data_IF_245575077464
#
_entry.id   IF_245575077464
#
_cell.length_a   1.000
_cell.length_b   1.000
_cell.length_c   1.000
_cell.angle_alpha   90.00
_cell.angle_beta   90.00
_cell.angle_gamma   90.00
#
_symmetry.space_group_name_H-M   'P 1'
#
loop_
_entity.id
_entity.type
_entity.pdbx_description
1 polymer ?
#
# COMPACT_ATOMS: atom_id res chain seq x y z
N UNK A 1 15.38 6.18 -17.18
CA UNK A 1 15.66 7.31 -17.03
C UNK A 1 16.42 8.38 -16.79
N UNK A 2 17.07 7.93 -15.54
CA UNK A 2 18.08 8.58 -14.82
C UNK A 2 19.41 8.87 -16.08
N UNK A 3 19.53 7.83 -16.95
CA UNK A 3 20.57 7.42 -18.38
C UNK A 3 20.32 8.70 -18.78
N UNK A 4 19.32 9.42 -19.30
CA UNK A 4 19.22 10.56 -20.34
C UNK A 4 18.95 11.89 -19.82
N UNK A 5 18.76 11.81 -18.18
CA UNK A 5 18.47 13.32 -17.82
C UNK A 5 19.70 13.34 -16.34
N UNK A 6 19.96 14.70 -16.42
CA UNK A 6 20.36 14.73 -14.92
C UNK A 6 20.41 14.93 -13.62
N UNK A 7 20.44 14.54 -13.21
CA UNK A 7 20.33 14.37 -11.30
C UNK A 7 19.09 15.95 -11.23
N UNK A 8 19.50 16.71 -11.34
CA UNK A 8 18.84 18.24 -11.25
C UNK A 8 17.45 17.98 -11.74
N UNK A 9 17.59 17.92 -12.92
CA UNK A 9 16.38 17.62 -13.80
C UNK A 9 15.27 16.55 -13.23
N UNK A 10 15.55 15.54 -12.68
CA UNK A 10 15.31 14.68 -12.53
C UNK A 10 14.70 14.55 -11.03
N UNK A 11 15.09 15.32 -10.17
CA UNK A 11 15.15 15.82 -8.74
C UNK A 11 13.79 14.87 -8.06
N UNK A 12 12.68 16.22 -8.65
CA UNK A 12 11.43 15.94 -7.56
C UNK A 12 10.88 14.39 -8.89
N UNK A 13 10.93 13.81 -9.23
CA UNK A 13 10.43 12.38 -9.77
C UNK A 13 11.40 11.60 -8.31
N UNK A 14 12.57 11.84 -8.64
CA UNK A 14 13.66 10.85 -7.53
C UNK A 14 12.81 11.16 -6.31
N UNK A 15 12.83 12.41 -6.05
CA UNK A 15 12.02 12.08 -4.45
C UNK A 15 10.60 11.93 -4.56
N UNK A 16 9.86 11.48 -5.33
CA UNK A 16 8.53 11.13 -5.47
C UNK A 16 9.19 9.22 -5.47
N UNK A 17 9.83 8.99 -6.12
CA UNK A 17 10.34 7.23 -6.09
C UNK A 17 10.83 7.00 -4.57
N UNK A 18 11.28 8.16 -4.20
CA UNK A 18 11.85 7.40 -2.49
C UNK A 18 11.28 7.91 -1.70
N UNK A 19 10.16 8.30 -1.79
CA UNK A 19 8.47 8.46 -0.92
C UNK A 19 7.96 7.23 -0.37
N UNK A 20 8.08 6.32 -1.33
CA UNK A 20 7.48 5.18 -1.27
C UNK A 20 8.33 4.41 -0.59
N UNK A 21 9.85 4.20 -0.61
CA UNK A 21 10.56 3.66 -0.24
C UNK A 21 10.61 4.06 1.23
N UNK A 22 10.59 5.47 1.80
CA UNK A 22 10.39 5.84 3.33
C UNK A 22 9.61 5.54 3.27
N UNK A 23 8.21 5.67 3.64
CA UNK A 23 6.82 5.17 4.25
C UNK A 23 6.87 2.93 4.14
N UNK A 24 7.71 2.79 3.24
CA UNK A 24 7.36 1.26 3.52
C UNK A 24 8.61 1.13 4.45
N UNK A 25 9.41 2.15 5.01
CA UNK A 25 10.79 1.61 6.33
C UNK A 25 10.11 2.41 7.11
N UNK A 26 9.69 3.22 6.88
CA UNK A 26 8.60 3.82 8.48
C UNK A 26 8.01 2.61 9.25
N UNK A 27 6.80 2.12 7.90
CA UNK A 27 6.26 1.47 8.70
C UNK A 27 6.94 0.34 9.20
N UNK A 28 7.84 -0.64 8.47
CA UNK A 28 8.43 -1.83 8.80
C UNK A 28 9.17 -1.37 10.36
N UNK A 29 9.93 0.32 10.68
CA UNK A 29 10.30 0.19 11.81
C UNK A 29 8.98 0.59 12.93
N UNK A 30 7.53 0.33 12.59
CA UNK A 30 6.82 0.91 13.54
C UNK A 30 5.45 -0.01 13.04
N UNK A 31 5.84 -1.34 13.08
CA UNK A 31 4.83 -2.06 12.14
C UNK A 31 3.48 -2.47 13.47
N UNK A 32 3.18 -1.89 14.40
CA UNK A 32 2.07 -1.48 15.49
C UNK A 32 0.88 -0.83 15.18
N UNK A 33 1.34 0.39 13.71
CA UNK A 33 0.17 1.01 13.30
C UNK A 33 -0.21 0.67 12.46
N UNK A 34 0.30 -0.48 11.42
CA UNK A 34 -0.62 -1.01 10.59
C UNK A 34 -1.56 -1.83 11.37
N UNK A 35 -0.91 -2.73 12.21
CA UNK A 35 -2.31 -3.87 13.22
C UNK A 35 -3.31 -2.89 14.17
N UNK A 36 -3.19 -0.99 14.36
CA UNK A 36 -4.46 -0.61 15.03
C UNK A 36 -4.52 -0.16 13.80
N UNK A 37 -4.41 0.03 13.04
CA UNK A 37 -5.12 0.76 11.76
C UNK A 37 -6.37 -0.25 11.47
N UNK A 38 -5.79 -1.63 11.35
CA UNK A 38 -6.96 -2.93 11.04
C UNK A 38 -7.65 -2.84 11.84
N UNK A 39 -7.45 -3.09 13.24
CA UNK A 39 -7.65 -2.98 14.81
C UNK A 39 -9.42 -2.04 14.81
N UNK A 40 -8.82 -0.54 14.81
CA UNK A 40 -9.34 0.59 14.45
C UNK A 40 -10.97 0.25 13.85
N UNK A 41 -10.45 -0.43 12.30
CA UNK A 41 -11.14 -0.27 10.65
C UNK A 41 -11.75 -1.51 11.34
N UNK A 42 -12.25 -2.44 11.85
CA UNK A 42 -13.15 -3.66 12.49
C UNK A 42 -14.20 -2.85 12.97
N UNK A 43 -13.79 -2.42 14.11
CA UNK A 43 -14.74 -1.62 15.32
C UNK A 43 -15.45 0.05 14.29
N UNK A 44 -14.82 0.38 13.70
CA UNK A 44 -15.32 1.82 12.84
C UNK A 44 -16.45 0.96 11.57
N UNK A 45 -16.35 -0.12 11.26
CA UNK A 45 -17.05 -0.58 10.35
C UNK A 45 -18.40 -0.97 10.81
N UNK A 46 -18.25 -1.69 11.96
CA UNK A 46 -19.92 -2.02 12.63
C UNK A 46 -20.56 -0.75 12.80
N UNK A 47 -19.74 0.44 12.96
CA UNK A 47 -20.57 1.43 13.56
C UNK A 47 -21.10 2.30 12.48
N UNK A 48 -20.32 2.26 11.57
CA UNK A 48 -20.44 2.88 9.93
C UNK A 48 -21.39 2.12 8.96
N UNK A 49 -21.87 0.92 9.24
CA UNK A 49 -22.33 0.19 7.60
C UNK A 49 -23.84 0.73 7.58
N UNK A 50 -24.37 1.15 8.41
CA UNK A 50 -25.64 1.96 8.22
C UNK A 50 -25.56 3.46 7.99
N UNK A 51 -24.60 4.19 8.32
CA UNK A 51 -24.07 5.54 8.09
C UNK A 51 -24.48 5.86 6.95
N UNK A 52 -25.26 6.98 6.40
CA UNK A 52 -25.87 7.11 5.11
C UNK A 52 -25.33 8.18 3.90
N UNK A 53 -24.23 8.95 5.27
CA UNK A 53 -22.99 9.70 4.85
C UNK A 53 -21.73 9.06 4.49
N UNK A 54 -21.11 7.72 5.16
CA UNK A 54 -20.63 7.08 4.35
C UNK A 54 -20.94 6.36 2.84
N UNK A 55 -22.51 5.66 3.01
CA UNK A 55 -23.39 5.18 2.06
C UNK A 55 -22.47 5.89 0.75
N UNK A 56 -23.42 7.60 1.00
CA UNK A 56 -23.14 8.51 0.05
C UNK A 56 -21.58 8.66 -0.43
N UNK A 57 -20.66 8.50 0.28
CA UNK A 57 -19.59 8.57 -0.12
C UNK A 57 -18.62 7.49 -0.93
N UNK A 58 -19.09 6.20 -0.47
CA UNK A 58 -18.65 5.14 -1.41
C UNK A 58 -18.93 5.51 -2.77
N UNK A 59 -20.43 5.69 -2.83
CA UNK A 59 -21.35 5.72 -3.69
C UNK A 59 -21.11 7.04 -5.06
N UNK A 60 -20.30 8.23 -4.18
CA UNK A 60 -19.85 9.29 -5.32
C UNK A 60 -21.76 9.92 -5.41
N UNK A 61 -22.24 10.07 -4.12
CA UNK A 61 -23.59 10.44 -4.33
C UNK A 61 -23.79 11.80 -3.17
N UNK A 62 -22.65 12.69 -2.85
CA UNK A 62 -22.16 13.62 -1.81
C UNK A 62 -22.86 14.82 -1.50
N UNK A 63 -23.02 15.03 -2.87
CA UNK A 63 -23.81 16.32 -3.71
C UNK A 63 -22.15 17.37 -3.47
N UNK A 64 -20.98 17.31 -3.36
CA UNK A 64 -19.99 17.13 -3.47
C UNK A 64 -19.12 16.78 -5.32
N UNK A 65 -19.96 17.78 -6.45
CA UNK A 65 -19.32 17.05 -7.92
C UNK A 65 -17.99 16.95 -7.87
N UNK A 66 -17.38 17.74 -7.17
CA UNK A 66 -15.52 16.81 -7.72
C UNK A 66 -15.37 16.00 -6.79
N UNK A 67 -16.10 15.76 -5.47
CA UNK A 67 -15.62 14.22 -4.78
C UNK A 67 -16.64 13.09 -5.53
N UNK A 68 -17.64 13.29 -6.18
CA UNK A 68 -18.80 12.05 -6.61
C UNK A 68 -17.70 11.62 -7.83
N UNK A 69 -17.09 13.05 -8.80
CA UNK A 69 -16.46 12.11 -9.87
C UNK A 69 -14.96 11.73 -9.65
N UNK A 70 -14.65 11.89 -8.70
CA UNK A 70 -13.05 11.43 -8.28
C UNK A 70 -13.63 9.86 -7.50
N UNK A 71 -14.56 9.73 -6.97
CA UNK A 71 -15.29 8.04 -6.68
C UNK A 71 -15.76 7.86 -7.57
N UNK A 72 -16.28 8.11 -8.97
CA UNK A 72 -16.55 7.56 -10.47
C UNK A 72 -15.47 6.84 -11.12
N UNK A 73 -14.27 8.10 -11.37
CA UNK A 73 -12.95 7.56 -11.71
C UNK A 73 -12.48 6.39 -11.30
N UNK A 74 -12.58 6.29 -9.47
CA UNK A 74 -11.16 5.78 -8.76
C UNK A 74 -12.14 4.10 -8.97
N UNK A 75 -13.09 4.17 -9.25
CA UNK A 75 -13.92 2.89 -9.49
C UNK A 75 -13.91 1.97 -11.05
N UNK A 76 -13.62 3.07 -11.74
CA UNK A 76 -13.95 2.75 -13.43
C UNK A 76 -12.08 2.63 -13.67
N UNK A 77 -10.93 3.37 -12.98
CA UNK A 77 -10.13 2.94 -13.35
C UNK A 77 -9.22 2.30 -12.59
N UNK A 78 -9.91 2.58 -11.14
CA UNK A 78 -8.49 1.60 -10.33
C UNK A 78 -7.40 2.72 -10.12
N UNK A 79 -7.40 4.28 -10.61
CA UNK A 79 -6.29 4.69 -9.96
C UNK A 79 -7.15 6.44 -10.12
N UNK A 80 -6.09 7.22 -9.37
CA UNK A 80 -6.44 8.91 -9.11
C UNK A 80 -4.69 9.31 -9.15
N UNK A 81 -5.20 9.93 -9.58
CA UNK A 81 -4.02 11.65 -9.70
C UNK A 81 -3.55 11.83 -7.82
N UNK A 82 -2.31 12.07 -8.18
CA UNK A 82 -1.74 12.07 -6.78
C UNK A 82 -2.04 13.03 -6.19
N UNK A 83 -2.59 14.48 -6.78
CA UNK A 83 -3.03 15.42 -6.06
C UNK A 83 -4.74 15.23 -5.97
N UNK A 84 -5.38 14.49 -6.83
CA UNK A 84 -6.68 14.55 -6.46
C UNK A 84 -7.15 13.08 -5.36
N UNK A 85 -5.85 12.14 -5.29
CA UNK A 85 -5.97 11.55 -3.56
C UNK A 85 -5.36 12.22 -2.49
N UNK A 86 -5.04 13.50 -2.12
CA UNK A 86 -5.10 13.97 -1.15
C UNK A 86 -6.54 15.40 -1.18
N UNK A 87 -6.72 15.25 -1.76
CA UNK A 87 -8.06 16.16 -1.80
C UNK A 87 -9.48 15.34 -1.67
N UNK A 88 -9.24 14.38 -2.28
CA UNK A 88 -10.26 12.80 -2.06
C UNK A 88 -10.09 12.69 -0.54
N UNK A 89 -8.73 12.49 0.72
CA UNK A 89 -8.99 11.91 1.74
C UNK A 89 -9.34 13.33 2.60
N UNK A 90 -8.76 14.56 2.06
CA UNK A 90 -8.89 15.66 3.03
C UNK A 90 -10.56 16.00 2.88
N UNK A 91 -11.05 15.52 1.95
CA UNK A 91 -12.81 16.30 1.88
C UNK A 91 -13.91 14.98 2.60
N UNK A 92 -13.00 13.50 2.23
CA UNK A 92 -13.39 12.07 3.25
C UNK A 92 -13.89 13.01 4.70
N UNK A 93 -12.19 12.90 5.05
CA UNK A 93 -12.10 13.52 6.76
C UNK A 93 -13.22 14.73 7.13
N UNK A 94 -12.26 15.94 6.38
CA UNK A 94 -12.74 17.22 6.91
C UNK A 94 -14.03 17.89 6.75
N UNK A 95 -14.38 17.34 5.46
CA UNK A 95 -15.91 17.96 4.78
C UNK A 95 -16.73 16.81 4.92
N UNK A 96 -16.65 16.07 4.65
CA UNK A 96 -17.99 15.06 4.81
C UNK A 96 -17.76 14.44 6.44
N UNK A 97 -16.85 14.41 6.77
CA UNK A 97 -16.38 13.73 8.69
C UNK A 97 -16.63 12.70 9.03
N UNK A 98 -15.97 11.87 7.55
CA UNK A 98 -16.24 10.38 7.77
C UNK A 98 -14.40 9.81 8.18
N UNK A 99 -14.69 9.20 9.34
CA UNK A 99 -12.91 7.99 9.90
C UNK A 99 -12.32 7.68 8.74
N UNK A 100 -11.02 8.48 8.71
CA UNK A 100 -9.98 7.96 7.89
C UNK A 100 -10.00 6.82 6.84
N UNK A 101 -9.79 6.13 8.65
CA UNK A 101 -9.83 4.16 8.01
C UNK A 101 -10.66 3.86 7.02
N UNK A 102 -11.93 4.05 7.27
CA UNK A 102 -12.74 4.32 6.32
C UNK A 102 -12.54 4.50 4.80
N UNK A 103 -11.64 5.14 4.63
CA UNK A 103 -11.12 5.99 3.00
C UNK A 103 -10.07 5.24 2.74
N UNK A 104 -9.13 5.15 3.68
CA UNK A 104 -7.89 4.66 3.36
C UNK A 104 -8.19 2.90 3.29
N UNK A 105 -9.26 2.20 3.43
CA UNK A 105 -10.04 1.04 3.18
C UNK A 105 -10.95 1.23 1.77
N UNK A 106 -11.07 1.96 1.06
CA UNK A 106 -11.98 2.74 0.05
C UNK A 106 -10.59 2.15 -1.05
N UNK A 107 -9.72 3.36 -0.70
CA UNK A 107 -7.97 3.03 -1.32
C UNK A 107 -7.92 2.11 -1.46
N UNK A 108 -7.23 0.93 -0.56
CA UNK A 108 -7.00 -0.11 -0.62
C UNK A 108 -7.54 -1.44 -1.60
N UNK A 109 -9.37 -0.97 -1.45
CA UNK A 109 -9.94 -2.16 -2.17
C UNK A 109 -10.27 -1.73 -3.61
N UNK A 110 -9.90 -0.46 -4.16
CA UNK A 110 -10.03 -0.01 -5.19
C UNK A 110 -8.50 0.05 -6.22
N UNK A 111 -7.56 0.78 -5.45
CA UNK A 111 -6.65 1.41 -6.34
C UNK A 111 -5.44 0.03 -6.03
N UNK A 112 -4.93 -0.07 -8.04
CA UNK A 112 -3.80 -1.27 -8.65
C UNK A 112 -2.71 -0.87 -7.76
N UNK A 113 -2.36 0.32 -7.57
CA UNK A 113 -0.99 0.81 -6.76
C UNK A 113 -1.31 0.72 -5.22
N UNK A 114 -2.44 0.70 -4.89
CA UNK A 114 -2.57 0.49 -3.29
C UNK A 114 -1.73 -0.44 -2.54
N UNK A 115 -0.83 -0.03 -1.04
CA UNK A 115 0.24 -0.84 -0.95
C UNK A 115 -0.44 -0.28 0.74
N UNK A 116 0.23 -1.09 1.67
CA UNK A 116 -0.33 -1.08 3.08
C UNK A 116 0.70 0.04 3.99
N UNK A 117 2.00 0.50 3.25
CA UNK A 117 2.60 1.80 3.85
C UNK A 117 2.26 2.75 3.54
N UNK A 118 1.89 2.89 1.90
CA UNK A 118 1.90 4.36 1.35
C UNK A 118 0.60 4.40 1.40
N UNK A 119 -0.33 3.71 1.56
CA UNK A 119 -1.94 4.16 1.68
C UNK A 119 -2.36 4.72 3.09
N UNK A 120 -1.67 3.32 4.43
CA UNK A 120 -2.43 3.93 5.55
C UNK A 120 -1.36 5.21 6.00
N UNK A 121 0.31 5.14 5.88
CA UNK A 121 0.59 6.57 6.01
C UNK A 121 0.43 8.02 5.92
N UNK A 122 -0.16 7.77 4.09
CA UNK A 122 -0.82 8.75 3.18
C UNK A 122 -2.35 9.65 4.09
N UNK A 123 -2.85 8.93 4.20
CA UNK A 123 -3.98 8.89 5.29
C UNK A 123 -3.65 9.64 6.39
N UNK A 124 -3.35 8.85 7.13
CA UNK A 124 -2.30 9.32 8.46
C UNK A 124 -2.09 10.61 8.08
N UNK A 125 -1.42 11.04 7.38
CA UNK A 125 -0.92 12.29 6.91
C UNK A 125 -1.49 13.34 6.54
N UNK A 126 -2.26 12.87 5.81
CA UNK A 126 -3.51 14.10 5.72
C UNK A 126 -4.37 14.34 6.72
N UNK A 127 -4.77 13.29 7.66
CA UNK A 127 -5.93 13.62 8.64
C UNK A 127 -4.60 13.96 10.36
N UNK A 128 -3.11 14.14 9.67
CA UNK A 128 -2.66 15.16 11.08
C UNK A 128 -2.29 14.43 12.16
N UNK A 129 -2.53 13.01 11.63
CA UNK A 129 -2.03 11.89 13.05
C UNK A 129 -0.59 11.63 12.66
N UNK A 130 0.14 11.55 11.55
CA UNK A 130 1.15 11.48 11.20
C UNK A 130 2.50 12.18 11.47
N UNK A 131 1.84 13.21 11.07
CA UNK A 131 2.89 14.25 11.92
C UNK A 131 1.64 15.21 13.03
N UNK A 132 2.15 15.39 13.87
CA UNK A 132 0.75 15.64 14.71
C UNK A 132 1.00 17.40 14.84
N UNK A 133 -0.08 17.70 14.65
CA UNK A 133 -0.96 19.11 14.67
C UNK A 133 -0.71 19.44 13.17
N UNK A 134 -0.10 18.62 12.30
CA UNK A 134 0.05 18.79 10.82
C UNK A 134 -0.55 18.38 9.89
N UNK A 135 -1.91 18.60 9.57
CA UNK A 135 -2.98 18.00 8.94
C UNK A 135 -2.64 18.90 6.89
N UNK A 136 -3.32 18.17 5.87
CA UNK A 136 -3.84 18.78 4.87
C UNK A 136 -4.98 19.12 4.55
N UNK A 137 -5.66 20.23 4.28
CA UNK A 137 -6.91 20.44 3.99
C UNK A 137 -6.62 21.31 2.54
N UNK A 138 -7.66 20.66 1.86
CA UNK A 138 -8.13 20.77 0.73
C UNK A 138 -9.04 22.29 0.46
N UNK A 139 -8.53 23.30 -0.67
CA UNK A 139 -8.84 24.34 -0.73
C UNK A 139 -9.32 24.55 -1.98
N UNK A 140 -10.52 25.23 -2.28
CA UNK A 140 -10.90 25.45 -3.90
C UNK A 140 -10.71 26.12 -4.41
N UNK A 141 -9.80 27.20 -4.03
CA UNK A 141 -8.77 27.57 -5.20
C UNK A 141 -7.67 26.79 -5.32
N UNK A 142 -7.36 25.62 -4.84
CA UNK A 142 -6.34 25.10 -5.82
C UNK A 142 -6.70 23.70 -6.40
N UNK A 143 -8.12 23.06 -5.83
CA UNK A 143 -8.69 22.16 -6.88
C UNK A 143 -9.01 22.64 -7.67
N UNK A 144 -9.74 24.27 -7.79
CA UNK A 144 -10.10 25.07 -9.23
C UNK A 144 -8.78 25.00 -10.49
N UNK A 145 -7.56 25.48 -9.82
CA UNK A 145 -6.56 25.83 -10.62
C UNK A 145 -5.97 24.51 -10.78
N UNK A 146 -5.63 23.35 -10.69
CA UNK A 146 -5.51 22.20 -11.32
C UNK A 146 -6.33 21.47 -11.45
N UNK A 147 -7.26 21.41 -11.93
CA UNK A 147 -8.51 20.54 -12.53
C UNK A 147 -8.92 21.73 -13.43
N UNK A 148 -8.01 22.70 -14.47
CA UNK A 148 -8.27 23.53 -15.20
C UNK A 148 -9.87 24.65 -15.34
N UNK A 149 -10.20 24.69 -13.84
CA UNK A 149 -11.84 25.00 -13.71
C UNK A 149 -12.89 24.06 -13.40
N UNK A 150 -12.66 22.91 -14.29
CA UNK A 150 -13.51 21.77 -14.12
C UNK A 150 -14.32 22.02 -12.75
N UNK A 151 -13.73 21.94 -11.49
CA UNK A 151 -14.18 22.34 -10.29
C UNK A 151 -14.41 23.62 -9.38
N UNK A 152 -15.34 24.15 -9.40
CA UNK A 152 -15.20 25.45 -8.97
C UNK A 152 -16.76 26.01 -8.10
N UNK A 153 -16.64 26.85 -7.16
CA UNK A 153 -17.93 27.27 -6.11
C UNK A 153 -18.13 26.29 -5.38
N UNK A 154 -17.16 25.28 -4.70
CA UNK A 154 -17.20 23.94 -3.64
C UNK A 154 -16.99 24.44 -2.61
N UNK A 155 -18.01 23.89 -1.47
CA UNK A 155 -18.26 24.16 -0.13
C UNK A 155 -17.49 23.43 0.59
N UNK A 156 -16.45 23.66 0.55
CA UNK A 156 -15.24 22.67 1.64
C UNK A 156 -15.22 23.20 2.96
N UNK A 157 -14.63 22.76 4.25
CA UNK A 157 -14.06 22.88 5.70
C UNK A 157 -12.60 23.39 5.41
N UNK A 158 -12.45 24.43 5.43
CA UNK A 158 -10.94 24.74 5.35
C UNK A 158 -10.34 25.00 6.51
N UNK A 159 -11.01 25.25 7.54
CA UNK A 159 -10.20 25.59 8.53
C UNK A 159 -10.49 24.48 9.92
N UNK A 160 -10.61 23.36 9.36
CA UNK A 160 -10.45 21.83 9.99
C UNK A 160 -9.15 21.70 11.24
N UNK A 161 -9.81 21.32 11.95
CA UNK A 161 -8.36 21.07 12.98
C UNK A 161 -8.16 19.26 12.92
N UNK A 162 -7.30 19.25 12.99
CA UNK A 162 -6.08 17.61 13.34
C UNK A 162 -6.99 17.02 13.98
N UNK A 163 -7.21 15.39 13.11
CA UNK A 163 -7.93 15.02 13.99
C UNK A 163 -6.72 14.13 15.30
N UNK A 164 -7.51 14.21 16.53
CA UNK A 164 -6.61 14.09 17.57
C UNK A 164 -6.55 12.09 17.79
N UNK A 165 -4.95 12.07 17.91
CA UNK A 165 -4.86 10.65 17.86
C UNK A 165 -3.70 10.53 19.52
N UNK A 166 -3.73 10.35 20.42
CA UNK A 166 -2.73 9.93 21.88
C UNK A 166 -1.68 9.22 21.67
N UNK A 167 -2.03 8.21 20.87
CA UNK A 167 -1.04 6.98 20.58
C UNK A 167 0.30 7.02 19.89
N UNK A 168 1.41 6.52 20.48
CA UNK A 168 2.59 7.17 20.02
C UNK A 168 3.05 5.54 19.90
N UNK A 169 4.05 5.83 18.79
CA UNK A 169 4.79 4.47 18.21
C UNK A 169 6.39 4.75 18.62
N UNK A 170 6.58 3.23 19.17
CA UNK A 170 8.11 3.33 19.66
C UNK A 170 8.96 2.90 17.67
N UNK A 171 10.12 2.96 17.86
CA UNK A 171 10.63 2.65 16.74
C UNK A 171 11.08 1.01 17.23
N UNK A 172 10.70 0.01 16.40
CA UNK A 172 11.37 -1.57 16.22
C UNK A 172 12.66 -1.73 15.59
N UNK A 173 13.67 -2.29 16.45
CA UNK A 173 14.58 -2.40 15.14
C UNK A 173 14.41 -4.11 14.44
N UNK A 174 14.96 -3.76 13.21
CA UNK A 174 14.72 -4.60 12.26
C UNK A 174 15.96 -5.49 11.87
N UNK A 175 15.93 -6.38 12.61
CA UNK A 175 17.07 -7.76 12.38
C UNK A 175 16.64 -7.91 10.96
N UNK A 176 18.11 -8.01 9.88
CA UNK A 176 17.93 -8.49 8.50
C UNK A 176 18.92 -10.42 8.95
N UNK A 177 18.02 -10.99 8.76
CA UNK A 177 18.71 -12.54 8.52
C UNK A 177 19.76 -12.54 7.56
N UNK A 178 21.43 -13.01 7.65
CA UNK A 178 22.01 -13.35 6.37
C UNK A 178 22.17 -14.56 6.48
N UNK A 179 21.15 -14.63 4.81
CA UNK A 179 21.13 -16.08 4.63
C UNK A 179 22.15 -16.25 3.47
N UNK A 180 23.07 -17.20 3.95
CA UNK A 180 24.14 -17.51 2.50
C UNK A 180 23.87 -18.55 1.76
N UNK A 181 23.27 -19.69 2.31
CA UNK A 181 22.86 -20.76 1.22
C UNK A 181 21.53 -20.39 0.77
N UNK A 182 21.12 -20.02 -0.65
CA UNK A 182 20.04 -19.91 -1.33
C UNK A 182 20.25 -20.46 -2.22
N UNK A 183 21.33 -21.60 -3.11
CA UNK A 183 20.89 -22.07 -4.01
C UNK A 183 19.88 -22.82 -4.00
N UNK A 184 19.55 -23.86 -4.98
CA UNK A 184 18.74 -25.20 -5.51
C UNK A 184 17.56 -24.98 -4.08
N UNK A 185 16.99 -23.98 -3.77
CA UNK A 185 15.75 -23.81 -3.02
C UNK A 185 14.61 -23.32 -3.30
N UNK A 186 13.32 -23.06 -3.02
CA UNK A 186 12.19 -22.86 -3.42
C UNK A 186 11.59 -21.61 -3.23
N UNK A 187 11.34 -21.01 -3.43
CA UNK A 187 11.06 -19.34 -3.71
C UNK A 187 10.17 -19.04 -3.45
N UNK A 188 9.67 -17.84 -2.54
CA UNK A 188 8.06 -17.47 -1.98
C UNK A 188 8.27 -15.98 -3.07
N UNK A 189 7.20 -15.60 -3.73
CA UNK A 189 6.67 -14.25 -4.62
C UNK A 189 5.20 -14.00 -4.14
N UNK A 190 5.16 -12.85 -3.39
CA UNK A 190 3.62 -12.34 -3.25
C UNK A 190 3.73 -11.13 -4.76
N UNK A 191 2.63 -10.66 -4.24
CA UNK A 191 2.48 -9.61 -5.40
C UNK A 191 2.88 -8.42 -5.41
N UNK A 192 3.82 -8.15 -4.60
CA UNK A 192 4.70 -6.90 -4.33
C UNK A 192 5.95 -6.90 -4.93
N UNK A 193 6.19 -8.68 -5.34
CA UNK A 193 7.51 -8.21 -6.07
C UNK A 193 7.86 -9.20 -7.28
N UNK A 194 6.45 -8.90 -8.19
CA UNK A 194 6.41 -9.52 -9.31
C UNK A 194 7.12 -9.23 -10.50
N UNK A 195 8.32 -8.60 -10.10
CA UNK A 195 9.53 -8.53 -10.94
C UNK A 195 10.19 -8.82 -10.47
N UNK A 196 10.49 -10.28 -10.60
CA UNK A 196 11.93 -10.76 -10.21
C UNK A 196 12.89 -11.08 -10.91
N UNK A 197 12.67 -10.56 -12.36
CA UNK A 197 13.99 -9.85 -12.86
C UNK A 197 14.72 -8.82 -13.05
N UNK A 198 14.76 -7.99 -11.94
CA UNK A 198 15.00 -6.75 -11.52
C UNK A 198 15.49 -6.92 -9.99
N UNK A 199 15.14 -7.43 -9.38
CA UNK A 199 15.12 -8.14 -7.97
C UNK A 199 17.03 -8.54 -7.75
N UNK A 200 17.53 -8.29 -6.38
CA UNK A 200 18.79 -8.52 -6.12
C UNK A 200 19.24 -10.17 -6.71
N UNK A 201 17.77 -11.20 -6.52
CA UNK A 201 18.24 -12.23 -6.76
C UNK A 201 18.23 -12.90 -7.52
N UNK A 202 18.09 -12.27 -8.83
CA UNK A 202 17.49 -12.45 -10.30
C UNK A 202 18.66 -13.84 -11.00
N UNK A 203 19.91 -13.62 -10.19
CA UNK A 203 20.77 -14.44 -10.69
C UNK A 203 21.17 -15.70 -9.90
N UNK A 204 20.16 -15.79 -8.91
CA UNK A 204 20.10 -17.21 -8.00
C UNK A 204 19.55 -17.85 -9.03
N UNK A 205 19.87 -19.25 -9.06
CA UNK A 205 19.38 -20.24 -9.08
C UNK A 205 18.26 -21.23 -7.85
N UNK A 206 17.18 -21.28 -8.35
CA UNK A 206 16.49 -21.30 -7.33
C UNK A 206 15.57 -23.06 -7.80
N UNK A 207 14.91 -24.03 -7.20
CA UNK A 207 15.04 -25.28 -7.78
C UNK A 207 13.20 -24.68 -8.22
N UNK A 208 12.43 -24.38 -7.83
CA UNK A 208 11.37 -23.70 -8.12
C UNK A 208 10.79 -22.54 -7.21
N UNK A 209 10.29 -21.59 -8.42
CA UNK A 209 9.64 -20.44 -7.99
C UNK A 209 8.38 -20.41 -7.65
N UNK A 210 7.46 -20.13 -6.39
CA UNK A 210 6.05 -20.33 -5.87
C UNK A 210 5.76 -18.34 -6.09
N UNK A 211 4.36 -18.52 -6.85
CA UNK A 211 4.28 -17.21 -7.18
C UNK A 211 2.63 -17.44 -6.13
N UNK A 212 2.68 -16.52 -5.07
CA UNK A 212 1.91 -16.76 -3.92
C UNK A 212 0.82 -15.80 -3.76
N UNK A 213 -0.54 -16.16 -4.42
CA UNK A 213 -1.88 -15.36 -4.52
C UNK A 213 -2.60 -15.14 -3.18
N UNK A 214 -2.48 -14.17 -2.55
CA UNK A 214 -3.44 -13.96 -1.43
C UNK A 214 -4.85 -13.38 -1.80
N UNK A 215 -6.06 -14.08 -1.88
CA UNK A 215 -7.15 -14.25 -2.84
C UNK A 215 -8.45 -12.98 -1.31
N UNK A 216 -9.24 -13.33 -1.53
CA UNK A 216 -9.92 -12.28 -0.16
C UNK A 216 -10.64 -12.97 0.75
N UNK A 217 -10.85 -13.99 0.87
CA UNK A 217 -11.25 -15.03 1.52
C UNK A 217 -10.43 -14.66 2.81
N UNK A 218 -8.88 -14.73 2.14
CA UNK A 218 -8.01 -14.78 3.48
C UNK A 218 -7.67 -12.99 4.11
N UNK A 219 -8.08 -12.30 3.69
CA UNK A 219 -8.25 -10.55 3.64
C UNK A 219 -9.07 -10.12 4.39
N UNK A 220 -8.57 -9.64 5.15
CA UNK A 220 -9.26 -7.92 6.60
C UNK A 220 -9.65 -6.75 5.32
N UNK A 221 -8.77 -6.42 4.20
CA UNK A 221 -9.39 -6.04 3.58
C UNK A 221 -9.64 -6.28 2.21
N UNK A 222 -10.84 -6.54 2.18
CA UNK A 222 -11.41 -7.34 0.62
C UNK A 222 -11.28 -6.28 -0.93
N UNK A 223 -10.17 -6.96 -1.83
CA UNK A 223 -10.56 -5.92 -2.81
C UNK A 223 -11.74 -6.41 -3.75
N UNK A 224 -11.82 -4.61 -4.73
CA UNK A 224 -12.84 -5.05 -5.25
C UNK A 224 -12.19 -5.94 -6.41
N UNK A 225 -13.65 -6.34 -7.67
CA UNK A 225 -13.05 -7.81 -8.62
C UNK A 225 -12.17 -7.10 -9.31
N UNK A 226 -11.84 -5.83 -10.01
CA UNK A 226 -10.90 -5.21 -10.68
C UNK A 226 -9.91 -5.41 -10.56
N UNK A 227 -9.49 -4.99 -9.25
CA UNK A 227 -8.17 -5.52 -8.56
C UNK A 227 -7.76 -7.09 -8.17
N UNK A 228 -8.75 -7.88 -8.13
CA UNK A 228 -8.25 -9.07 -7.96
C UNK A 228 -7.92 -9.36 -9.64
N UNK A 229 -9.15 -9.28 -10.34
CA UNK A 229 -8.29 -9.44 -11.74
C UNK A 229 -6.94 -9.00 -12.25
N UNK A 230 -6.83 -8.15 -12.00
CA UNK A 230 -5.54 -6.86 -12.20
C UNK A 230 -4.49 -7.81 -11.41
N UNK A 231 -4.26 -8.61 -10.11
CA UNK A 231 -3.48 -9.16 -9.59
C UNK A 231 -3.35 -10.37 -9.89
N UNK A 232 -4.05 -10.59 -10.91
CA UNK A 232 -4.01 -12.23 -11.25
C UNK A 232 -3.66 -12.34 -12.43
N UNK A 233 -3.49 -11.63 -13.67
CA UNK A 233 -3.13 -10.97 -14.44
C UNK A 233 -1.41 -10.97 -14.46
N UNK A 234 -1.42 -9.75 -13.56
CA UNK A 234 0.02 -9.95 -13.01
C UNK A 234 0.81 -10.68 -12.87
N UNK A 235 0.28 -12.05 -11.46
CA UNK A 235 0.81 -12.73 -11.69
C UNK A 235 1.01 -13.93 -12.96
N UNK A 236 0.25 -14.33 -13.67
CA UNK A 236 0.31 -14.76 -15.05
C UNK A 236 1.18 -14.47 -15.85
N UNK A 237 1.28 -12.91 -15.80
CA UNK A 237 2.42 -12.34 -16.68
C UNK A 237 4.19 -12.58 -16.06
N UNK A 238 4.01 -12.40 -14.79
CA UNK A 238 5.45 -12.93 -14.26
C UNK A 238 5.42 -14.03 -13.97
N UNK A 239 4.50 -15.38 -14.46
CA UNK A 239 4.98 -17.08 -14.39
C UNK A 239 5.64 -16.93 -15.71
N UNK A 240 4.74 -16.25 -16.81
CA UNK A 240 5.24 -16.60 -18.02
C UNK A 240 6.87 -16.23 -18.28
N UNK A 241 7.17 -14.87 -17.78
CA UNK A 241 8.46 -14.28 -18.17
C UNK A 241 9.24 -15.13 -17.62
N UNK A 242 8.96 -15.92 -16.25
CA UNK A 242 9.83 -17.25 -15.56
C UNK A 242 10.12 -18.22 -16.96
N UNK A 243 8.93 -18.81 -16.75
CA UNK A 243 9.08 -19.62 -18.14
C UNK A 243 9.52 -19.78 -19.28
N UNK A 244 9.39 -18.21 -19.99
CA UNK A 244 10.30 -17.63 -21.14
C UNK A 244 12.15 -17.90 -20.90
N UNK A 245 12.47 -18.23 -19.23
CA UNK A 245 13.72 -18.01 -19.11
C UNK A 245 14.21 -19.12 -18.40
N UNK A 246 13.18 -20.73 -18.68
CA UNK A 246 13.51 -21.97 -18.41
C UNK A 246 13.47 -21.63 -16.85
N UNK A 247 13.11 -21.19 -15.90
CA UNK A 247 12.59 -21.02 -14.37
C UNK A 247 11.57 -21.59 -13.51
N UNK A 248 11.47 -22.67 -13.26
CA UNK A 248 10.14 -23.31 -13.14
C UNK A 248 9.80 -22.68 -11.97
N UNK A 249 8.13 -22.42 -12.04
CA UNK A 249 7.31 -21.65 -11.66
C UNK A 249 5.63 -22.21 -11.42
N UNK A 250 4.95 -21.83 -10.71
CA UNK A 250 3.55 -22.46 -10.30
C UNK A 250 2.74 -21.14 -9.23
N UNK A 251 1.59 -20.79 -10.07
CA UNK A 251 0.96 -20.16 -9.08
C UNK A 251 0.44 -20.68 -8.19
N UNK A 252 0.53 -20.37 -7.05
CA UNK A 252 -0.23 -21.27 -5.99
C UNK A 252 -1.07 -19.93 -5.03
N UNK A 253 -2.47 -20.69 -4.31
CA UNK A 253 -3.11 -20.19 -3.39
C UNK A 253 -2.00 -19.75 -2.02
N UNK A 254 -2.29 -18.53 -1.09
CA UNK A 254 -1.39 -18.01 0.19
C UNK A 254 -1.71 -19.52 1.26
N UNK A 255 -2.79 -20.28 0.93
CA UNK A 255 -3.30 -21.48 1.89
C UNK A 255 -2.34 -22.69 1.76
N UNK A 256 -2.33 -22.91 0.77
CA UNK A 256 -0.51 -24.13 0.35
C UNK A 256 0.35 -23.95 1.39
N UNK A 257 0.85 -22.77 1.70
CA UNK A 257 1.74 -22.89 2.44
C UNK A 257 1.73 -23.23 3.63
N UNK A 258 0.63 -23.44 4.22
CA UNK A 258 0.52 -24.15 5.59
C UNK A 258 0.83 -26.04 5.87
N UNK A 259 1.05 -26.49 4.04
CA UNK A 259 1.12 -28.02 3.72
C UNK A 259 2.44 -28.05 3.86
N UNK A 260 3.12 -27.02 3.17
CA UNK A 260 4.68 -27.38 2.61
C UNK A 260 5.46 -27.12 3.67
N UNK A 261 6.17 -28.65 4.07
CA UNK A 261 7.15 -28.92 4.93
C UNK A 261 8.78 -28.33 5.18
N UNK A 262 8.67 -28.39 3.63
CA UNK A 262 10.45 -27.51 3.17
C UNK A 262 10.45 -26.19 3.86
N UNK A 263 11.68 -26.12 3.90
CA UNK A 263 12.26 -24.77 4.26
C UNK A 263 12.13 -23.65 2.88
N UNK A 264 11.55 -23.01 2.78
CA UNK A 264 11.11 -22.12 1.57
C UNK A 264 12.12 -20.72 2.05
N UNK A 265 12.46 -19.96 1.19
CA UNK A 265 13.16 -18.45 0.78
C UNK A 265 12.12 -17.83 0.57
N UNK A 266 11.16 -16.57 0.92
CA UNK A 266 10.63 -15.94 0.54
C UNK A 266 11.32 -14.27 0.04
N UNK A 267 10.94 -13.84 -0.75
CA UNK A 267 11.57 -12.11 -0.84
C UNK A 267 10.44 -11.32 0.13
N UNK A 268 10.65 -10.69 0.83
CA UNK A 268 10.40 -10.20 2.14
C UNK A 268 8.89 -8.96 1.60
N UNK A 269 7.38 -10.08 1.79
CA UNK A 269 6.22 -8.68 1.66
C UNK A 269 6.23 -7.74 2.17
N UNK A 270 7.42 -7.04 2.95
CA UNK A 270 6.61 -6.04 3.50
C UNK A 270 5.38 -6.28 4.66
N UNK A 271 5.61 -4.89 5.57
CA UNK A 271 4.14 -5.02 6.42
C UNK A 271 2.99 -4.87 5.33
N UNK A 272 1.85 -6.02 5.30
CA UNK A 272 0.69 -5.69 5.11
C UNK A 272 0.37 -7.47 5.36
N UNK A 273 -1.14 -7.26 4.41
CA UNK A 273 -1.81 -8.64 4.91
C UNK A 273 -0.95 -10.05 4.38
N UNK A 274 -0.10 -10.07 3.62
CA UNK A 274 0.75 -11.48 3.19
C UNK A 274 1.63 -12.17 4.13
N UNK A 275 2.23 -10.87 5.19
CA UNK A 275 2.85 -11.03 6.40
C UNK A 275 2.16 -11.37 7.50
N UNK A 276 1.31 -10.68 7.52
CA UNK A 276 0.16 -10.91 8.49
C UNK A 276 -0.14 -12.25 8.12
N UNK A 277 -0.54 -13.03 7.48
CA UNK A 277 -0.84 -14.25 6.82
C UNK A 277 -0.02 -15.64 7.43
N UNK A 278 1.54 -15.06 7.23
CA UNK A 278 2.70 -15.49 7.42
C UNK A 278 2.49 -15.93 8.62
N UNK A 279 2.91 -14.66 9.35
CA UNK A 279 3.03 -14.82 11.19
C UNK A 279 1.62 -15.16 11.97
N UNK A 280 0.37 -14.91 11.33
CA UNK A 280 -0.50 -15.81 12.43
C UNK A 280 -0.39 -17.20 12.36
N UNK A 281 0.08 -17.91 10.89
CA UNK A 281 -0.42 -19.43 10.93
C UNK A 281 1.23 -19.58 11.34
N UNK A 282 2.00 -19.03 12.01
CA UNK A 282 3.36 -19.19 12.15
C UNK A 282 3.94 -20.12 11.66
N UNK A 283 4.41 -19.78 10.41
CA UNK A 283 5.04 -20.61 9.58
C UNK A 283 6.36 -20.42 9.36
N UNK A 284 7.03 -21.47 10.56
CA UNK A 284 8.80 -21.18 10.78
C UNK A 284 9.50 -21.79 9.90
N UNK A 285 8.74 -22.65 8.34
CA UNK A 285 10.06 -23.42 7.65
C UNK A 285 10.46 -21.61 6.54
N UNK A 286 10.05 -20.81 6.95
CA UNK A 286 9.96 -19.29 5.56
C UNK A 286 11.18 -18.56 6.33
N UNK A 287 12.52 -18.36 5.48
CA UNK A 287 13.06 -17.20 5.85
C UNK A 287 13.35 -16.43 4.89
N UNK A 288 13.38 -15.14 5.36
CA UNK A 288 13.12 -13.91 4.59
C UNK A 288 14.24 -13.51 3.35
N UNK A 289 14.35 -13.43 2.11
CA UNK A 289 15.34 -12.60 1.66
C UNK A 289 15.26 -10.64 1.69
N UNK A 290 15.85 -9.92 1.95
CA UNK A 290 15.61 -8.96 1.99
C UNK A 290 16.17 -8.15 0.78
N UNK A 291 15.64 -7.08 0.09
CA UNK A 291 16.16 -6.57 -0.78
C UNK A 291 17.51 -5.14 -0.28
N UNK A 292 18.13 -4.99 -1.14
CA UNK A 292 19.18 -4.28 -0.85
C UNK A 292 19.30 -3.25 -0.62
N UNK A 293 18.10 -2.53 -1.17
CA UNK A 293 17.78 -1.24 -1.27
C UNK A 293 16.86 -0.97 0.21
N UNK A 294 16.31 -1.78 0.65
CA UNK A 294 15.09 -2.19 2.12
C UNK A 294 16.49 -1.88 3.09
N UNK A 295 17.52 -3.35 3.26
CA UNK A 295 18.54 -2.88 4.07
C UNK A 295 19.53 -1.62 4.00
N UNK A 296 19.63 -1.37 3.12
CA UNK A 296 19.72 0.02 3.21
C UNK A 296 19.29 1.59 3.56
N UNK A 297 17.95 1.54 3.08
CA UNK A 297 17.44 2.46 3.25
C UNK A 297 16.63 2.89 4.87
N UNK A 298 16.01 1.49 5.06
CA UNK A 298 15.19 1.52 6.16
C UNK A 298 15.89 2.43 7.81
N UNK A 299 16.95 2.85 7.83
CA UNK A 299 17.84 2.70 8.78
C UNK A 299 17.97 4.53 9.20
N UNK A 300 17.34 4.78 7.96
CA UNK A 300 16.93 6.44 7.80
C UNK A 300 15.87 6.52 7.74
N UNK A 301 14.75 5.67 8.04
CA UNK A 301 13.30 5.90 7.95
C UNK A 301 12.71 5.85 9.54
N UNK A 302 13.58 6.65 10.66
CA UNK A 302 13.63 6.45 11.82
C UNK A 302 13.30 7.87 11.87
N UNK A 303 13.31 8.90 11.22
CA UNK A 303 12.54 10.62 11.57
C UNK A 303 12.16 11.13 10.08
N UNK A 304 11.27 12.24 10.15
CA UNK A 304 10.99 12.62 9.16
C UNK A 304 11.87 12.27 7.45
N UNK A 305 11.10 12.75 6.55
CA UNK A 305 12.05 12.51 5.04
C UNK A 305 13.07 13.69 4.72
N UNK A 306 12.63 14.76 5.20
CA UNK A 306 13.82 15.54 5.07
C UNK A 306 13.95 16.21 6.73
#
# INVERSE_FOLDING_TARGET
SLKKFSFTKNEKFIQEVLWRVYWKGWLELRPTVWKDYLFDLEKIRKDYINNQNYKNAINGSTNLKCFDEWVKELKENNYLHNHARMWFASVWIFTLKLPWQLGAEFFLQHLFDGDAASNTLGWRWVAGVQTKGKNYIAKEWNIKLFSDNRFQNIKLNEDAQTIFDSRTYSIETKNFENIQDIENKNLIIFDNNLSFETSDFKDNKFNKIFLVLNKNENRKIKLNQKNIEFKENLFEDQKKRLLEKSIDCKIIDINDLETMKENLLCLYPSVGENLDFINSKKLKNISFLYRKIDQYSWKYCNKGFF
#
